data_IF_067255841780
#
_entry.id   IF_067255841780
#
_cell.length_a   1.000
_cell.length_b   1.000
_cell.length_c   1.000
_cell.angle_alpha   90.00
_cell.angle_beta   90.00
_cell.angle_gamma   90.00
#
_symmetry.space_group_name_H-M   'P 1'
#
loop_
_entity.id
_entity.type
_entity.pdbx_description
1 polymer ?
#
# COMPACT_ATOMS: atom_id res chain seq x y z
N UNK A 1 28.68 9.33 27.21
CA UNK A 1 27.66 10.26 27.88
C UNK A 1 27.39 11.29 27.80
N UNK A 2 27.93 12.17 28.91
CA UNK A 2 28.58 13.57 28.92
C UNK A 2 29.37 14.35 27.26
N UNK A 3 30.14 13.36 27.20
CA UNK A 3 31.06 13.41 26.23
C UNK A 3 30.53 13.96 24.68
N UNK A 4 29.33 12.61 24.49
CA UNK A 4 28.79 12.25 23.60
C UNK A 4 27.59 13.53 23.16
N UNK A 5 26.84 13.69 23.94
CA UNK A 5 26.25 14.92 24.43
C UNK A 5 26.90 16.32 23.98
N UNK A 6 27.81 16.96 24.41
CA UNK A 6 28.87 17.68 23.80
C UNK A 6 28.96 17.53 22.78
N UNK A 7 29.49 16.77 21.79
CA UNK A 7 30.04 16.23 20.82
C UNK A 7 28.82 16.62 19.69
N UNK A 8 27.76 15.69 19.81
CA UNK A 8 26.89 16.18 19.06
C UNK A 8 26.59 17.39 19.42
N UNK A 9 25.92 18.33 20.36
CA UNK A 9 25.79 19.63 20.48
C UNK A 9 27.13 20.91 19.40
N UNK A 10 28.18 20.15 19.87
CA UNK A 10 29.32 21.02 19.12
C UNK A 10 29.56 20.86 17.80
N UNK A 11 29.32 19.45 17.03
CA UNK A 11 28.93 19.32 15.86
C UNK A 11 27.89 20.36 14.87
N UNK A 12 26.73 20.21 15.38
CA UNK A 12 25.48 20.78 15.38
C UNK A 12 25.63 22.66 15.35
N UNK A 13 26.49 22.80 16.46
CA UNK A 13 27.05 24.43 16.71
C UNK A 13 27.82 24.88 15.47
N UNK A 14 28.95 23.79 15.35
CA UNK A 14 29.70 24.38 14.05
C UNK A 14 28.69 24.18 12.37
N UNK A 15 28.10 23.37 12.33
CA UNK A 15 27.40 23.17 11.10
C UNK A 15 26.27 24.68 11.33
N UNK A 16 25.73 25.21 12.22
CA UNK A 16 24.99 26.27 12.44
C UNK A 16 25.74 27.08 11.56
N UNK A 17 27.04 27.46 12.53
CA UNK A 17 27.64 28.70 11.48
C UNK A 17 28.13 29.01 10.59
N UNK A 18 28.34 27.76 9.88
CA UNK A 18 28.55 27.49 8.39
C UNK A 18 27.37 28.16 7.67
N UNK A 19 26.44 28.28 8.47
CA UNK A 19 24.84 28.67 7.60
C UNK A 19 24.53 30.56 8.00
N UNK A 20 24.70 31.18 6.69
CA UNK A 20 24.56 32.54 6.92
C UNK A 20 22.86 32.45 7.20
N UNK A 21 22.72 33.51 8.31
CA UNK A 21 21.39 33.58 9.33
C UNK A 21 20.26 34.17 8.02
N UNK A 22 20.80 35.18 6.99
CA UNK A 22 20.11 35.98 6.17
C UNK A 22 19.61 35.00 5.03
N UNK A 23 20.01 33.82 4.93
CA UNK A 23 19.75 32.71 4.06
C UNK A 23 18.87 31.89 4.74
N UNK A 24 19.35 30.99 5.25
CA UNK A 24 18.66 30.01 6.62
C UNK A 24 19.59 30.01 7.87
N UNK A 25 18.47 29.30 8.33
CA UNK A 25 18.83 28.74 10.05
C UNK A 25 18.33 27.07 10.09
N UNK A 26 19.48 26.83 11.04
CA UNK A 26 18.71 25.39 11.62
C UNK A 26 18.45 25.54 13.11
N UNK A 27 17.27 25.11 13.70
CA UNK A 27 17.01 24.96 15.35
C UNK A 27 17.26 23.85 15.47
N UNK A 28 17.75 24.03 17.17
CA UNK A 28 18.32 22.63 17.98
C UNK A 28 16.95 21.89 17.68
N UNK A 29 16.14 22.44 18.40
CA UNK A 29 14.71 21.51 18.73
C UNK A 29 14.09 20.92 17.51
N UNK A 30 14.31 21.40 16.36
CA UNK A 30 13.68 20.74 15.17
C UNK A 30 14.84 19.70 14.64
N UNK A 31 15.81 19.71 15.27
CA UNK A 31 16.81 18.72 15.21
C UNK A 31 17.73 17.48 15.53
N UNK A 32 18.08 16.34 15.14
CA UNK A 32 18.18 14.94 16.17
C UNK A 32 19.98 14.56 15.63
N UNK A 33 20.63 14.79 16.81
CA UNK A 33 22.09 14.34 16.43
C UNK A 33 22.34 12.62 17.25
N UNK A 34 22.69 12.11 16.65
CA UNK A 34 23.10 10.96 17.31
C UNK A 34 24.83 10.17 17.16
N UNK A 35 25.35 9.87 18.14
CA UNK A 35 26.67 10.04 18.11
C UNK A 35 26.80 8.47 18.79
N UNK A 36 27.08 7.68 17.59
CA UNK A 36 27.98 6.21 17.75
C UNK A 36 29.78 6.42 18.64
N UNK A 37 29.77 5.62 19.80
CA UNK A 37 30.71 5.97 20.56
C UNK A 37 31.08 4.78 21.28
N UNK A 38 32.27 5.10 21.83
CA UNK A 38 32.45 3.58 22.97
C UNK A 38 31.07 3.62 24.26
N UNK A 39 30.44 4.25 24.58
CA UNK A 39 29.35 4.04 25.44
C UNK A 39 28.30 3.84 24.37
N UNK A 40 27.98 4.79 22.86
CA UNK A 40 26.89 4.02 22.47
C UNK A 40 26.73 3.47 21.02
N UNK A 41 25.87 1.60 21.24
CA UNK A 41 26.31 1.18 20.12
C UNK A 41 25.66 0.94 19.15
N UNK A 42 24.43 2.21 19.40
CA UNK A 42 23.65 2.32 18.31
C UNK A 42 23.90 3.87 17.21
N UNK A 43 23.61 3.62 16.44
CA UNK A 43 23.37 4.58 15.09
C UNK A 43 22.67 4.74 15.14
N UNK A 44 21.42 6.38 14.80
CA UNK A 44 19.93 6.36 15.20
C UNK A 44 19.91 7.61 13.95
N UNK A 45 18.96 7.50 13.29
CA UNK A 45 18.58 8.59 12.24
C UNK A 45 17.15 8.20 11.70
N UNK A 46 16.52 9.13 11.49
CA UNK A 46 14.84 9.31 10.79
C UNK A 46 15.70 10.04 8.92
N UNK A 47 14.85 9.44 7.90
CA UNK A 47 14.64 9.77 6.97
C UNK A 47 13.47 9.06 6.04
N UNK A 48 13.31 10.43 5.18
CA UNK A 48 11.57 9.91 4.69
C UNK A 48 10.81 8.92 4.97
N UNK A 49 10.24 9.22 6.44
CA UNK A 49 9.66 8.60 7.26
C UNK A 49 9.58 7.54 7.88
N UNK A 50 10.88 6.80 7.65
CA UNK A 50 11.44 6.07 8.68
C UNK A 50 12.67 6.60 9.49
N UNK A 51 12.50 5.39 10.67
CA UNK A 51 13.33 5.59 11.69
C UNK A 51 14.24 4.69 11.70
N UNK A 52 15.92 5.11 11.90
CA UNK A 52 16.20 3.56 11.65
C UNK A 52 17.44 3.64 12.94
N UNK A 53 17.76 2.50 12.98
CA UNK A 53 18.90 2.18 14.12
C UNK A 53 19.73 1.31 13.43
N UNK A 54 21.15 1.68 13.76
CA UNK A 54 21.97 0.39 12.73
C UNK A 54 22.85 0.24 14.10
N UNK A 55 23.11 -1.28 13.72
CA UNK A 55 23.93 -1.86 15.43
C UNK A 55 24.72 -2.40 14.45
N UNK A 56 26.06 -2.56 14.79
CA UNK A 56 27.40 -3.23 14.31
C UNK A 56 27.38 -4.36 14.73
N UNK A 57 27.39 -5.34 13.86
CA UNK A 57 27.93 -6.67 14.68
C UNK A 57 29.10 -7.40 15.95
N UNK A 58 30.06 -6.27 15.49
CA UNK A 58 30.57 -6.65 16.37
C UNK A 58 30.36 -5.83 17.80
N UNK A 59 29.07 -5.62 17.79
CA UNK A 59 28.62 -4.54 19.23
C UNK A 59 27.76 -5.36 19.74
N UNK A 60 27.42 -6.26 19.42
CA UNK A 60 26.25 -7.20 19.56
C UNK A 60 26.83 -8.08 20.87
N UNK A 61 26.40 -7.58 21.77
CA UNK A 61 27.36 -8.62 23.20
C UNK A 61 26.82 -10.18 22.91
N UNK A 62 25.62 -9.96 22.99
CA UNK A 62 24.26 -11.26 23.18
C UNK A 62 24.11 -12.25 21.82
N UNK A 63 24.77 -11.97 20.63
CA UNK A 63 24.65 -12.99 19.18
C UNK A 63 23.96 -13.43 19.30
N UNK A 64 22.65 -12.85 20.23
CA UNK A 64 21.27 -12.89 19.39
C UNK A 64 20.72 -12.32 18.37
N UNK A 65 20.98 -12.94 17.03
CA UNK A 65 20.03 -12.12 15.67
C UNK A 65 18.13 -12.43 16.18
N UNK A 66 17.54 -11.62 16.16
CA UNK A 66 16.31 -11.77 15.86
C UNK A 66 16.38 -11.60 14.31
N UNK A 67 15.69 -12.95 13.74
CA UNK A 67 15.66 -12.98 12.00
C UNK A 67 14.09 -12.80 12.48
N UNK A 68 14.21 -11.12 12.57
CA UNK A 68 12.94 -10.68 12.50
C UNK A 68 12.77 -10.31 10.88
N UNK A 69 11.62 -10.04 10.47
CA UNK A 69 10.93 -10.26 8.94
C UNK A 69 11.24 -8.35 8.43
N UNK A 70 11.82 -7.82 9.52
CA UNK A 70 11.95 -6.26 9.45
C UNK A 70 13.02 -5.43 9.90
N UNK A 71 14.31 -6.44 9.46
CA UNK A 71 15.69 -6.06 10.32
C UNK A 71 16.45 -5.84 8.67
N UNK A 72 16.79 -5.36 8.41
CA UNK A 72 18.24 -5.09 7.40
C UNK A 72 19.48 -6.00 7.57
N UNK A 73 19.56 -6.52 6.93
CA UNK A 73 21.02 -7.14 6.70
C UNK A 73 21.81 -6.10 5.91
N UNK A 74 22.79 -5.16 6.81
CA UNK A 74 23.27 -4.86 5.88
C UNK A 74 25.02 -5.42 5.19
N UNK A 75 25.14 -5.67 4.21
CA UNK A 75 26.46 -5.77 4.01
C UNK A 75 27.29 -5.40 3.38
N UNK A 76 29.28 -5.86 3.87
CA UNK A 76 29.68 -4.95 3.39
C UNK A 76 30.45 -5.61 1.59
N UNK A 77 30.22 -4.71 0.62
CA UNK A 77 30.55 -4.77 -0.58
C UNK A 77 31.91 -5.08 -0.87
N UNK A 78 33.33 -5.21 0.37
CA UNK A 78 34.16 -5.19 -0.36
C UNK A 78 33.99 -7.50 0.17
N UNK A 79 33.81 -7.43 1.43
CA UNK A 79 34.17 -8.90 1.71
C UNK A 79 32.73 -9.79 1.92
N UNK A 80 31.85 -9.10 1.57
CA UNK A 80 30.34 -9.65 1.51
C UNK A 80 29.95 -10.11 2.94
N UNK A 81 30.30 -9.72 3.86
CA UNK A 81 30.09 -10.74 5.18
C UNK A 81 29.06 -9.27 5.59
N UNK A 82 27.93 -9.98 6.79
CA UNK A 82 27.04 -9.01 7.00
C UNK A 82 27.55 -8.64 8.40
N UNK A 83 27.59 -6.48 8.33
CA UNK A 83 28.51 -6.34 8.91
C UNK A 83 27.66 -5.67 10.38
N UNK A 84 26.29 -5.15 9.59
CA UNK A 84 25.43 -4.81 10.52
C UNK A 84 24.39 -5.18 10.09
N UNK A 85 23.55 -5.06 11.15
CA UNK A 85 21.54 -4.73 11.14
C UNK A 85 21.36 -3.19 11.52
N UNK A 86 19.89 -3.19 10.33
CA UNK A 86 19.40 -1.58 10.70
C UNK A 86 18.00 -2.25 10.98
N UNK A 87 17.54 -1.59 11.94
CA UNK A 87 16.25 -2.17 12.65
C UNK A 87 15.43 -0.83 11.84
N UNK A 88 14.07 -0.97 11.47
CA UNK A 88 13.64 0.57 11.24
C UNK A 88 11.82 0.10 11.45
N UNK A 89 11.80 1.37 11.91
CA UNK A 89 10.00 2.04 12.32
C UNK A 89 9.75 2.88 11.87
N UNK A 90 8.64 3.01 11.54
CA UNK A 90 7.85 4.59 10.93
C UNK A 90 7.24 5.77 12.06
N UNK A 91 8.00 6.94 11.36
CA UNK A 91 8.10 8.56 12.18
C UNK A 91 6.82 8.46 12.75
N UNK A 92 6.26 8.95 14.09
CA UNK A 92 5.18 9.35 14.83
C UNK A 92 4.30 9.98 14.01
N UNK A 93 5.24 10.83 13.62
CA UNK A 93 4.63 12.30 12.36
C UNK A 93 3.80 11.23 11.68
N UNK A 94 4.36 10.54 10.73
CA UNK A 94 3.77 9.55 9.61
C UNK A 94 2.43 8.87 10.10
N UNK A 95 2.83 8.37 11.22
CA UNK A 95 1.79 8.07 11.72
C UNK A 95 0.34 8.84 11.98
N UNK A 96 0.64 9.75 12.46
CA UNK A 96 -0.52 10.94 12.52
C UNK A 96 -0.69 11.66 10.92
N UNK A 97 -0.17 12.03 10.29
CA UNK A 97 -0.53 12.22 8.74
C UNK A 97 -1.58 10.98 7.95
N UNK A 98 -1.15 9.70 8.47
CA UNK A 98 -2.51 8.37 8.26
C UNK A 98 -3.60 8.92 8.73
N UNK A 99 -3.35 8.89 9.91
CA UNK A 99 -4.60 8.74 11.26
C UNK A 99 -5.16 10.22 10.28
N UNK A 100 -4.76 11.78 10.10
CA UNK A 100 -5.40 12.95 9.93
C UNK A 100 -6.11 12.44 8.61
N UNK A 101 -5.52 11.89 7.37
CA UNK A 101 -5.94 11.16 6.36
C UNK A 101 -7.33 10.63 6.77
N UNK A 102 -7.55 9.40 7.75
CA UNK A 102 -8.48 8.64 7.56
C UNK A 102 -9.85 9.46 7.95
N UNK A 103 -9.29 10.54 8.95
CA UNK A 103 -10.27 11.61 9.73
C UNK A 103 -10.79 12.41 8.56
N UNK A 104 -9.73 12.72 7.84
CA UNK A 104 -10.69 13.79 6.86
C UNK A 104 -11.24 13.11 5.62
N UNK A 105 -11.28 11.57 5.28
CA UNK A 105 -11.90 10.80 4.87
C UNK A 105 -13.42 10.56 5.47
N UNK A 106 -13.41 10.38 6.45
CA UNK A 106 -14.85 10.06 7.12
C UNK A 106 -15.36 11.40 7.14
N UNK A 107 -14.80 12.34 7.68
CA UNK A 107 -15.24 14.11 7.34
C UNK A 107 -15.74 14.43 6.05
N UNK A 108 -15.11 14.34 5.04
CA UNK A 108 -15.56 14.33 3.54
C UNK A 108 -16.83 13.27 2.97
N UNK A 109 -17.20 12.38 4.08
CA UNK A 109 -17.92 11.13 4.00
C UNK A 109 -19.45 11.25 4.11
N UNK A 110 -19.83 12.31 3.81
CA UNK A 110 -21.20 12.51 4.42
C UNK A 110 -22.58 11.91 3.43
N UNK A 111 -22.41 12.56 2.43
CA UNK A 111 -23.38 11.22 1.32
C UNK A 111 -23.20 10.68 0.45
N UNK A 112 -21.50 10.23 0.53
CA UNK A 112 -21.14 9.50 -0.30
C UNK A 112 -21.53 8.09 -0.66
N UNK A 113 -21.31 7.39 -1.65
CA UNK A 113 -21.56 5.73 -1.72
C UNK A 113 -20.67 5.03 -0.72
N UNK A 114 -20.67 3.83 -0.33
CA UNK A 114 -19.81 3.18 0.31
C UNK A 114 -18.97 2.52 -0.35
N UNK A 115 -18.94 2.23 -1.83
CA UNK A 115 -18.09 1.88 -2.51
C UNK A 115 -16.55 3.25 -2.43
N UNK A 116 -17.33 4.78 -2.57
CA UNK A 116 -16.36 5.04 -2.50
C UNK A 116 -15.87 5.49 -1.62
N UNK A 117 -16.62 5.23 -0.07
CA UNK A 117 -15.63 5.63 1.45
C UNK A 117 -14.18 4.06 1.38
N UNK A 118 -14.54 2.61 0.84
CA UNK A 118 -14.13 2.22 0.61
C UNK A 118 -12.64 1.71 -0.48
N UNK A 119 -13.00 2.79 -1.21
CA UNK A 119 -12.19 2.79 -1.75
C UNK A 119 -10.61 3.70 -1.41
N UNK A 120 -11.30 4.85 -0.89
CA UNK A 120 -10.53 6.06 -0.46
C UNK A 120 -9.59 5.27 1.00
N UNK A 121 -10.48 4.68 1.53
CA UNK A 121 -9.78 3.08 2.80
C UNK A 121 -8.50 2.91 2.06
N UNK A 122 -8.99 1.77 1.21
CA UNK A 122 -8.18 1.25 0.16
C UNK A 122 -6.47 1.58 -0.78
N UNK A 123 -7.16 2.99 -1.09
CA UNK A 123 -5.90 3.75 -1.71
C UNK A 123 -4.88 4.19 -0.65
N UNK A 124 -5.68 4.82 0.50
CA UNK A 124 -5.15 5.57 1.81
C UNK A 124 -3.90 4.04 2.48
N UNK A 125 -4.48 3.01 2.57
CA UNK A 125 -3.85 1.41 2.99
C UNK A 125 -2.59 0.91 1.99
N UNK A 126 -2.87 0.74 0.84
CA UNK A 126 -1.87 0.49 -0.15
C UNK A 126 -0.80 1.21 -0.11
N UNK A 127 -1.26 2.71 0.19
CA UNK A 127 0.04 3.47 0.05
C UNK A 127 0.82 3.71 1.04
N UNK A 128 0.15 3.64 2.20
CA UNK A 128 1.11 2.65 3.66
C UNK A 128 1.84 1.99 3.16
N UNK A 129 0.71 0.92 3.58
CA UNK A 129 1.76 -0.53 3.57
C UNK A 129 3.11 -0.46 1.99
N UNK A 130 2.32 0.10 0.86
CA UNK A 130 4.03 -0.20 -0.03
C UNK A 130 4.72 0.33 -0.24
N UNK A 131 4.61 1.76 0.48
CA UNK A 131 5.77 3.18 0.74
C UNK A 131 6.57 2.15 2.19
N UNK A 132 5.86 2.17 3.47
CA UNK A 132 6.77 1.12 4.84
C UNK A 132 6.89 0.05 4.40
N UNK A 133 6.36 -1.01 3.96
CA UNK A 133 6.21 -2.44 4.08
C UNK A 133 7.22 -2.98 5.12
N UNK A 134 7.63 -3.10 5.20
CA UNK A 134 8.35 -4.43 6.45
C UNK A 134 8.59 -3.43 7.52
N UNK A 135 8.80 -1.53 7.55
CA UNK A 135 8.70 -1.44 9.03
C UNK A 135 7.24 -0.73 9.46
N UNK A 136 6.65 -1.02 8.48
CA UNK A 136 5.15 -0.81 9.34
C UNK A 136 4.80 -1.68 10.12
N UNK A 137 5.57 -3.05 9.75
CA UNK A 137 5.12 -4.30 10.95
C UNK A 137 5.50 -4.58 11.79
N UNK A 138 7.19 -3.66 11.74
CA UNK A 138 7.60 -3.41 13.01
C UNK A 138 7.37 -2.51 14.31
N UNK A 139 6.45 -1.72 13.50
CA UNK A 139 5.97 -0.44 14.37
C UNK A 139 4.31 -0.74 14.85
N UNK A 140 4.57 -0.94 16.41
CA UNK A 140 3.53 -1.35 16.82
C UNK A 140 2.10 -0.24 17.18
N UNK A 141 2.54 0.86 17.28
CA UNK A 141 1.46 2.11 17.39
C UNK A 141 0.91 2.17 15.98
N UNK A 142 1.75 2.06 14.71
CA UNK A 142 1.38 2.08 13.34
C UNK A 142 -0.34 1.05 13.33
N UNK A 143 0.05 -0.36 13.75
CA UNK A 143 -0.83 -1.41 13.91
C UNK A 143 -2.03 -1.04 14.35
N UNK A 144 -1.49 -1.08 15.73
CA UNK A 144 -2.55 -0.12 16.50
C UNK A 144 -3.80 1.10 15.92
N UNK A 145 -3.23 1.89 15.02
CA UNK A 145 -4.48 3.31 14.32
C UNK A 145 -4.42 2.57 13.50
N UNK A 146 -3.94 1.82 12.86
CA UNK A 146 -4.57 0.93 11.43
C UNK A 146 -5.85 0.13 12.07
N UNK A 147 -5.71 -0.66 12.93
CA UNK A 147 -7.01 -1.15 14.10
C UNK A 147 -8.24 -0.08 14.06
N UNK A 148 -7.67 0.69 14.23
CA UNK A 148 -8.91 2.01 14.75
C UNK A 148 -9.34 2.57 13.35
N UNK A 149 -8.64 2.98 13.01
CA UNK A 149 -9.03 3.08 11.27
C UNK A 149 -10.10 2.97 10.67
N UNK A 150 -9.47 1.07 10.53
CA UNK A 150 -10.56 0.17 9.79
C UNK A 150 -11.60 0.10 11.00
N UNK A 151 -11.91 -0.07 11.66
CA UNK A 151 -13.11 -0.08 12.54
C UNK A 151 -14.00 1.02 12.40
N UNK A 152 -13.25 2.32 12.43
CA UNK A 152 -13.91 3.69 12.04
C UNK A 152 -14.90 3.62 10.74
N UNK A 153 -14.23 3.03 9.65
CA UNK A 153 -14.48 2.92 7.93
C UNK A 153 -15.79 2.10 8.38
N UNK A 154 -15.82 1.34 8.58
CA UNK A 154 -16.86 0.21 8.74
C UNK A 154 -17.87 0.72 9.18
N UNK A 155 -17.27 1.16 10.58
CA UNK A 155 -18.59 2.06 11.52
C UNK A 155 -19.59 3.15 10.61
N UNK A 156 -18.81 3.93 9.99
CA UNK A 156 -19.23 4.83 9.41
C UNK A 156 -20.34 4.30 8.11
N UNK A 157 -19.77 3.00 7.68
CA UNK A 157 -20.75 2.10 6.52
C UNK A 157 -21.84 1.75 7.31
N UNK A 158 -21.78 0.48 8.60
CA UNK A 158 -22.76 0.47 9.41
C UNK A 158 -23.80 1.72 9.56
N UNK A 159 -23.23 3.23 10.27
CA UNK A 159 -24.23 3.96 10.31
C UNK A 159 -25.28 4.79 9.68
N UNK A 160 -24.25 4.50 8.19
CA UNK A 160 -25.38 4.90 7.10
C UNK A 160 -26.10 3.99 6.96
N UNK A 161 -26.16 2.77 7.36
CA UNK A 161 -27.34 1.66 6.81
C UNK A 161 -28.05 1.72 7.95
N UNK A 162 -28.05 2.97 9.18
CA UNK A 162 -29.07 2.85 10.38
C UNK A 162 -28.67 1.73 11.47
N UNK A 163 -27.70 0.91 11.26
CA UNK A 163 -27.61 0.19 12.52
C UNK A 163 -26.11 -0.59 13.01
N UNK A 164 -26.12 -0.74 14.02
CA UNK A 164 -24.75 -1.12 14.40
C UNK A 164 -23.99 -2.40 14.90
N UNK A 165 -25.16 -3.13 15.03
CA UNK A 165 -25.46 -4.50 15.45
C UNK A 165 -24.54 -5.16 14.48
N UNK A 166 -23.42 -6.05 15.04
CA UNK A 166 -22.46 -7.34 14.42
C UNK A 166 -22.81 -8.34 13.63
N UNK A 167 -23.85 -9.10 14.00
CA UNK A 167 -24.64 -10.22 13.14
C UNK A 167 -24.94 -9.61 11.87
N UNK A 168 -25.48 -8.31 11.64
CA UNK A 168 -25.93 -7.94 10.15
C UNK A 168 -24.75 -7.45 9.60
N UNK A 169 -23.29 -7.53 9.98
CA UNK A 169 -22.62 -6.92 9.52
C UNK A 169 -21.23 -7.62 9.14
N UNK A 170 -21.40 -9.24 8.76
CA UNK A 170 -20.75 -10.64 8.70
C UNK A 170 -19.32 -9.54 8.15
N UNK A 171 -18.44 -10.38 7.78
CA UNK A 171 -17.05 -9.64 7.32
C UNK A 171 -16.93 -9.60 5.74
N UNK A 172 -17.88 -10.61 5.20
CA UNK A 172 -18.51 -10.58 3.72
C UNK A 172 -19.00 -9.86 3.49
N UNK A 173 -19.61 -8.63 4.07
CA UNK A 173 -20.38 -7.72 3.46
C UNK A 173 -19.26 -6.34 3.50
N UNK A 174 -18.11 -6.44 3.81
CA UNK A 174 -16.72 -5.67 3.59
C UNK A 174 -16.28 -6.31 2.38
N UNK A 175 -15.38 -6.75 2.86
CA UNK A 175 -14.40 -7.94 2.04
C UNK A 175 -14.56 -8.52 1.03
N UNK A 176 -15.55 -9.00 0.60
CA UNK A 176 -15.98 -9.03 -1.05
C UNK A 176 -15.91 -8.44 -2.01
N UNK A 177 -14.91 -9.36 -2.42
CA UNK A 177 -14.62 -8.17 -4.27
C UNK A 177 -16.02 -7.46 -4.40
N UNK A 178 -15.97 -6.45 -5.12
CA UNK A 178 -16.75 -5.71 -6.16
C UNK A 178 -17.26 -6.49 -7.26
N UNK A 179 -16.69 -7.39 -7.87
CA UNK A 179 -16.80 -8.15 -9.11
C UNK A 179 -17.92 -9.37 -7.94
N UNK A 180 -18.31 -9.54 -7.06
CA UNK A 180 -19.15 -10.22 -6.38
C UNK A 180 -20.37 -9.19 -5.43
N UNK A 181 -20.30 -8.20 -5.55
CA UNK A 181 -21.39 -7.45 -4.93
C UNK A 181 -20.46 -6.76 -3.84
N UNK A 182 -19.75 -7.00 -3.16
CA UNK A 182 -19.18 -6.57 -2.14
C UNK A 182 -18.15 -5.24 -2.04
N UNK A 183 -18.42 -4.41 -0.75
CA UNK A 183 -16.95 -2.91 -0.83
C UNK A 183 -15.52 -3.43 -1.21
N UNK A 184 -15.05 -4.39 -1.42
CA UNK A 184 -13.78 -4.74 -1.77
C UNK A 184 -12.78 -4.55 -0.56
N UNK A 185 -13.20 -3.66 0.59
CA UNK A 185 -12.46 -3.15 1.49
C UNK A 185 -11.28 -3.94 1.95
N UNK A 186 -9.87 -3.77 1.48
CA UNK A 186 -9.17 -4.03 2.00
C UNK A 186 -8.51 -4.05 3.25
N UNK A 187 -8.35 -5.47 3.75
CA UNK A 187 -7.92 -5.60 5.74
C UNK A 187 -6.52 -5.75 5.80
N UNK A 188 -6.25 -4.18 7.02
CA UNK A 188 -5.12 -4.29 7.10
C UNK A 188 -5.29 -4.63 8.95
N UNK A 189 -5.88 -4.97 9.28
CA UNK A 189 -6.10 -4.86 11.01
C UNK A 189 -6.28 -6.08 11.08
N UNK A 190 -6.62 -7.51 10.37
CA UNK A 190 -6.74 -8.91 11.02
C UNK A 190 -5.05 -9.65 11.28
N UNK A 191 -4.50 -9.03 12.11
CA UNK A 191 -3.40 -9.42 12.69
C UNK A 191 -3.40 -9.63 14.09
N UNK A 192 -2.70 -10.54 14.79
CA UNK A 192 -1.83 -10.69 16.29
C UNK A 192 -1.02 -9.32 16.05
N UNK A 193 -1.37 -8.48 17.40
CA UNK A 193 -0.44 -7.74 17.33
C UNK A 193 0.34 -7.99 18.69
N UNK A 194 1.47 -8.21 18.51
CA UNK A 194 2.45 -8.54 19.72
C UNK A 194 2.75 -7.67 20.51
N UNK A 195 2.24 -8.33 21.57
CA UNK A 195 2.31 -7.44 22.88
C UNK A 195 3.16 -7.94 23.45
N UNK A 196 3.69 -6.99 25.12
CA UNK A 196 4.93 -7.54 25.86
C UNK A 196 4.26 -7.00 26.99
N UNK A 197 5.08 -7.35 28.33
CA UNK A 197 4.86 -6.61 29.13
C UNK A 197 5.12 -4.83 29.81
N UNK A 198 3.60 -4.44 29.28
CA UNK A 198 4.09 -2.47 29.45
C UNK A 198 4.93 -2.26 30.06
N UNK A 199 5.66 -2.96 31.88
CA UNK A 199 6.20 -2.24 32.69
C UNK A 199 7.48 -2.56 32.18
N UNK A 200 8.15 -3.21 31.84
CA UNK A 200 9.42 -3.70 30.99
C UNK A 200 9.85 -3.31 29.33
N UNK A 201 8.29 -2.75 28.38
CA UNK A 201 8.90 -2.81 27.46
C UNK A 201 9.40 -1.23 27.08
N UNK A 202 9.11 -0.24 27.79
CA UNK A 202 10.29 0.96 27.60
C UNK A 202 11.97 0.70 28.30
N UNK A 203 11.91 -0.34 28.48
CA UNK A 203 13.69 -0.28 28.73
C UNK A 203 14.58 -1.54 27.79
N UNK A 204 13.61 -2.55 27.49
CA UNK A 204 14.57 -3.63 26.79
C UNK A 204 13.33 -4.10 25.89
N UNK A 205 13.66 -4.64 24.48
CA UNK A 205 12.73 -5.51 24.06
C UNK A 205 13.01 -6.81 24.36
N UNK A 206 11.79 -7.03 25.44
CA UNK A 206 11.66 -8.40 26.07
C UNK A 206 10.91 -9.60 25.13
N UNK A 207 11.09 -9.45 23.57
CA UNK A 207 10.36 -10.04 22.89
C UNK A 207 9.01 -10.12 23.28
N UNK A 208 8.03 -10.88 22.03
CA UNK A 208 6.95 -11.32 22.15
C UNK A 208 6.43 -11.76 23.44
N UNK A 209 5.92 -11.49 24.17
CA UNK A 209 4.97 -12.78 25.71
C UNK A 209 3.60 -13.05 25.31
N UNK A 210 3.09 -12.10 24.31
CA UNK A 210 1.64 -12.40 24.04
C UNK A 210 0.97 -12.17 23.10
N UNK A 211 0.10 -12.51 22.34
CA UNK A 211 -0.65 -11.94 21.07
C UNK A 211 -1.41 -10.93 21.50
N UNK A 212 -2.04 -9.90 21.29
CA UNK A 212 -3.17 -9.17 21.58
C UNK A 212 -3.81 -9.06 19.42
N UNK A 213 -5.51 -9.96 19.88
CA UNK A 213 -5.93 -9.63 18.22
C UNK A 213 -6.70 -7.96 17.64
N UNK A 214 -6.03 -7.86 16.79
CA UNK A 214 -6.31 -6.83 16.02
C UNK A 214 -8.11 -6.36 16.24
N UNK A 215 -8.84 -7.41 15.47
CA UNK A 215 -9.92 -7.42 15.37
C UNK A 215 -11.14 -8.57 15.73
N UNK A 216 -12.09 -8.71 16.66
CA UNK A 216 -12.72 -10.01 16.94
C UNK A 216 -13.46 -10.31 15.73
N UNK A 217 -13.16 -11.66 15.35
CA UNK A 217 -14.32 -12.02 14.37
C UNK A 217 -14.55 -13.88 14.95
N UNK A 218 -15.37 -14.51 14.22
CA UNK A 218 -15.53 -15.51 14.34
C UNK A 218 -14.65 -16.33 14.26
N UNK A 219 -14.06 -17.50 15.38
CA UNK A 219 -12.79 -18.32 15.49
C UNK A 219 -12.54 -18.86 14.02
N UNK A 220 -13.15 -19.22 13.18
CA UNK A 220 -13.13 -20.25 12.09
C UNK A 220 -12.34 -19.52 10.92
N UNK A 221 -12.65 -18.02 10.99
CA UNK A 221 -12.96 -17.21 9.59
C UNK A 221 -11.38 -16.06 9.58
N UNK A 222 -10.46 -16.79 9.14
CA UNK A 222 -9.06 -16.17 9.10
C UNK A 222 -8.87 -15.00 7.73
N UNK A 223 -8.93 -14.09 7.71
CA UNK A 223 -9.34 -13.08 6.85
C UNK A 223 -7.68 -12.47 6.53
N UNK A 224 -7.25 -12.48 5.32
CA UNK A 224 -5.74 -12.50 4.57
C UNK A 224 -5.76 -10.87 4.77
N UNK A 225 -4.46 -10.70 5.33
CA UNK A 225 -3.67 -8.72 5.66
C UNK A 225 -3.03 -9.06 4.34
N UNK A 226 -3.12 -7.74 4.22
CA UNK A 226 -2.60 -7.26 2.48
C UNK A 226 -0.79 -7.06 3.03
N UNK A 227 -0.11 -6.92 4.11
CA UNK A 227 0.89 -6.94 4.25
C UNK A 227 1.72 -8.27 3.76
N UNK A 228 1.24 -9.31 3.81
CA UNK A 228 1.54 -10.84 3.16
C UNK A 228 1.99 -11.16 1.89
N UNK A 229 0.71 -9.94 1.26
CA UNK A 229 0.69 -10.04 -0.18
C UNK A 229 1.99 -8.57 -0.88
N UNK A 230 2.63 -8.23 0.05
CA UNK A 230 3.54 -7.11 -0.28
C UNK A 230 5.05 -7.48 0.06
N UNK A 231 5.99 -7.65 -1.20
CA UNK A 231 6.92 -8.36 -0.98
C UNK A 231 8.13 -7.15 -0.02
N UNK A 232 8.54 -7.26 0.82
CA UNK A 232 9.96 -6.12 1.69
C UNK A 232 10.78 -5.32 1.01
N UNK A 233 10.76 -4.50 1.26
CA UNK A 233 12.08 -3.42 0.49
C UNK A 233 13.50 -4.60 -0.08
N UNK A 234 14.08 -5.10 1.33
CA UNK A 234 15.09 -5.70 1.47
C UNK A 234 15.25 -7.09 0.03
N UNK A 235 14.03 -7.64 0.12
CA UNK A 235 13.71 -8.61 -1.07
C UNK A 235 13.57 -8.12 -2.50
N UNK A 236 13.07 -7.18 -2.53
CA UNK A 236 13.20 -6.29 -3.92
C UNK A 236 13.98 -5.82 -4.51
N UNK A 237 15.01 -5.47 -3.41
CA UNK A 237 16.50 -4.76 -3.64
C UNK A 237 17.34 -5.96 -4.25
N UNK A 238 17.77 -6.85 -3.58
CA UNK A 238 18.26 -7.86 -3.18
C UNK A 238 17.63 -8.30 -4.91
N UNK A 239 16.45 -8.65 -5.30
CA UNK A 239 15.79 -9.51 -6.35
C UNK A 239 16.13 -8.45 -7.56
N UNK A 240 16.18 -7.08 -7.22
CA UNK A 240 16.46 -6.34 -8.33
C UNK A 240 17.74 -6.04 -9.37
N UNK A 241 18.73 -6.23 -8.10
CA UNK A 241 20.03 -6.74 -8.07
C UNK A 241 20.47 -7.71 -8.95
N UNK A 242 20.16 -8.98 -9.13
CA UNK A 242 19.59 -10.20 -9.48
C UNK A 242 19.24 -10.35 -11.19
N UNK A 243 17.84 -9.74 -11.30
CA UNK A 243 17.04 -9.33 -12.27
C UNK A 243 17.92 -8.71 -13.29
N UNK A 244 18.24 -7.30 -13.06
CA UNK A 244 18.91 -6.31 -14.10
C UNK A 244 20.35 -7.02 -14.46
N UNK A 245 21.31 -7.60 -13.51
CA UNK A 245 22.30 -8.35 -13.74
C UNK A 245 21.80 -9.56 -14.99
N UNK A 246 20.82 -10.19 -14.77
CA UNK A 246 20.96 -11.30 -15.60
C UNK A 246 20.25 -10.56 -17.17
N UNK A 247 19.06 -9.58 -16.97
CA UNK A 247 19.10 -8.55 -18.25
C UNK A 247 20.22 -8.23 -18.76
N UNK A 248 21.32 -7.87 -18.14
CA UNK A 248 22.13 -7.44 -18.96
C UNK A 248 22.98 -8.16 -19.88
N UNK A 249 23.25 -9.38 -19.26
CA UNK A 249 23.85 -10.75 -19.84
C UNK A 249 22.91 -11.15 -20.72
N UNK A 250 21.60 -11.50 -20.71
CA UNK A 250 20.51 -11.95 -21.64
C UNK A 250 20.78 -10.63 -23.43
N UNK A 251 20.89 -9.49 -22.58
CA UNK A 251 20.99 -8.59 -23.55
C UNK A 251 22.34 -8.58 -24.40
N UNK A 252 23.75 -8.78 -23.46
CA UNK A 252 24.91 -9.23 -24.73
C UNK A 252 24.68 -10.34 -25.05
N UNK A 253 24.10 -11.32 -24.71
CA UNK A 253 24.33 -12.48 -25.76
C UNK A 253 23.17 -12.17 -26.81
N UNK A 254 21.87 -11.58 -26.92
CA UNK A 254 21.22 -11.13 -27.79
C UNK A 254 21.95 -10.71 -28.81
N UNK A 255 22.80 -9.33 -28.44
CA UNK A 255 23.46 -8.63 -29.70
C UNK A 255 24.76 -9.25 -30.25
N UNK A 256 25.28 -10.74 -29.41
CA UNK A 256 26.40 -11.28 -30.16
C UNK A 256 25.54 -12.34 -31.23
N UNK A 257 24.63 -12.65 -30.80
CA UNK A 257 23.83 -13.84 -31.72
C UNK A 257 22.90 -12.54 -33.07
N UNK A 258 23.23 -11.56 -33.34
CA UNK A 258 22.33 -10.64 -33.94
C UNK A 258 20.99 -10.71 -33.79
N UNK A 259 20.47 -11.02 -32.80
CA UNK A 259 18.77 -11.21 -32.25
C UNK A 259 18.42 -9.57 -31.44
N UNK A 260 16.94 -9.31 -31.50
CA UNK A 260 16.65 -8.80 -31.15
C UNK A 260 15.89 -9.28 -29.48
N UNK A 261 16.36 -8.96 -28.48
CA UNK A 261 15.39 -9.86 -27.27
C UNK A 261 13.87 -9.31 -27.46
N UNK A 262 13.18 -10.17 -27.24
CA UNK A 262 11.78 -10.29 -26.89
C UNK A 262 11.31 -10.01 -25.74
N UNK A 263 9.83 -10.28 -25.28
CA UNK A 263 9.09 -10.40 -24.53
C UNK A 263 9.21 -11.46 -23.57
N UNK A 264 9.16 -12.94 -24.58
CA UNK A 264 9.24 -14.34 -24.32
C UNK A 264 10.93 -14.53 -23.47
N UNK A 265 12.09 -14.53 -23.86
CA UNK A 265 13.25 -14.17 -22.86
C UNK A 265 13.39 -13.15 -21.59
N UNK A 266 11.87 -12.63 -21.52
CA UNK A 266 11.80 -11.94 -19.55
C UNK A 266 10.94 -12.64 -18.95
N UNK A 267 9.66 -13.44 -19.96
CA UNK A 267 8.60 -13.93 -18.78
C UNK A 267 8.68 -13.97 -17.29
N UNK A 268 9.59 -14.58 -17.04
CA UNK A 268 9.96 -14.93 -16.03
C UNK A 268 10.34 -13.80 -14.79
N UNK A 269 10.30 -12.50 -15.23
CA UNK A 269 11.01 -11.58 -14.78
C UNK A 269 10.41 -10.30 -14.89
N UNK A 270 9.30 -10.58 -15.76
CA UNK A 270 8.32 -9.54 -16.42
C UNK A 270 8.05 -8.32 -15.35
N UNK A 271 7.64 -8.40 -14.08
CA UNK A 271 7.23 -7.76 -12.96
C UNK A 271 7.88 -7.60 -12.13
N UNK A 272 9.77 -8.04 -12.26
CA UNK A 272 10.57 -8.08 -11.14
C UNK A 272 11.50 -6.97 -11.40
N UNK A 273 12.22 -6.10 -10.45
CA UNK A 273 13.10 -5.32 -10.30
C UNK A 273 12.87 -4.02 -10.05
N UNK A 274 13.76 -2.79 -9.73
CA UNK A 274 13.74 -1.54 -9.44
C UNK A 274 14.77 -0.79 -10.24
N UNK A 275 14.41 -0.06 -11.48
CA UNK A 275 12.64 -0.03 -12.03
C UNK A 275 12.10 -1.48 -12.79
N UNK A 276 10.93 -1.55 -12.63
CA UNK A 276 10.70 -3.13 -12.77
C UNK A 276 10.54 -3.28 -14.64
N UNK A 277 10.92 -4.24 -14.66
CA UNK A 277 11.52 -4.87 -16.38
C UNK A 277 10.36 -4.29 -17.33
N UNK A 278 9.39 -5.17 -17.14
CA UNK A 278 8.45 -4.62 -18.14
C UNK A 278 8.23 -3.07 -18.85
N UNK A 279 8.85 -1.96 -17.39
CA UNK A 279 8.87 -0.84 -18.75
C UNK A 279 9.62 -0.45 -19.37
N UNK A 280 10.81 -1.12 -20.14
CA UNK A 280 11.37 -1.14 -21.47
C UNK A 280 10.53 -1.46 -22.53
N UNK A 281 9.26 -1.85 -22.16
CA UNK A 281 8.39 -2.37 -23.37
C UNK A 281 7.24 -1.20 -23.80
N UNK A 282 7.19 -0.42 -22.70
CA UNK A 282 5.93 0.44 -22.96
C UNK A 282 5.86 1.17 -24.09
N UNK A 283 4.63 1.54 -24.83
CA UNK A 283 4.59 2.23 -26.10
C UNK A 283 5.24 3.59 -26.02
N UNK A 284 5.19 4.58 -24.82
CA UNK A 284 5.48 5.84 -24.55
C UNK A 284 6.95 6.31 -24.72
N UNK A 285 7.81 5.25 -24.06
CA UNK A 285 9.43 4.80 -23.38
C UNK A 285 10.15 5.96 -24.20
N UNK A 286 10.28 6.20 -25.43
CA UNK A 286 10.76 7.17 -26.46
C UNK A 286 10.25 8.61 -25.80
N UNK A 287 9.35 8.66 -25.70
CA UNK A 287 9.20 10.01 -24.95
C UNK A 287 9.13 10.39 -23.49
N UNK A 288 8.93 9.34 -22.94
CA UNK A 288 9.52 9.36 -21.45
C UNK A 288 11.19 9.21 -21.08
N UNK A 289 11.93 9.08 -22.07
CA UNK A 289 13.12 9.46 -21.84
C UNK A 289 13.41 10.97 -22.03
N UNK A 290 13.07 12.02 -21.97
CA UNK A 290 12.41 13.09 -21.73
C UNK A 290 12.32 13.90 -20.79
N UNK A 291 11.38 12.94 -20.04
CA UNK A 291 10.70 13.57 -18.79
C UNK A 291 11.76 13.32 -17.42
N UNK A 292 12.21 14.49 -17.77
CA UNK A 292 13.67 14.26 -16.02
C UNK A 292 12.77 15.25 -15.22
N UNK A 293 13.12 15.10 -13.57
CA UNK A 293 12.93 15.32 -12.77
C UNK A 293 11.63 15.50 -11.92
N UNK A 294 10.77 14.04 -12.57
CA UNK A 294 9.09 13.63 -12.61
C UNK A 294 9.13 13.40 -10.77
N UNK A 295 10.41 12.87 -9.77
CA UNK A 295 9.91 12.72 -8.72
C UNK A 295 9.49 13.81 -7.72
N UNK A 296 10.41 14.87 -7.73
CA UNK A 296 10.43 16.04 -7.81
C UNK A 296 9.28 16.66 -7.98
N UNK A 297 8.80 16.94 -8.92
CA UNK A 297 7.29 17.70 -9.66
C UNK A 297 6.40 16.75 -9.18
N UNK A 298 6.73 15.25 -8.38
CA UNK A 298 5.48 14.55 -8.23
C UNK A 298 5.07 15.31 -6.83
N UNK A 299 6.66 15.12 -5.71
CA UNK A 299 6.08 16.02 -4.60
C UNK A 299 5.71 16.97 -4.54
N UNK A 300 6.33 17.93 -5.35
CA UNK A 300 5.67 19.87 -5.53
C UNK A 300 4.60 19.66 -6.06
N UNK A 301 3.83 18.85 -6.52
CA UNK A 301 1.77 19.05 -6.72
C UNK A 301 1.10 19.28 -5.96
N UNK A 302 2.01 19.03 -4.55
CA UNK A 302 0.81 19.13 -3.04
C UNK A 302 0.89 20.74 -3.26
N UNK A 303 1.85 21.68 -3.45
CA UNK A 303 1.48 22.93 -3.65
C UNK A 303 0.56 23.90 -5.06
N UNK A 304 0.28 22.85 -5.83
CA UNK A 304 -0.55 22.85 -7.02
C UNK A 304 -1.80 22.35 -6.90
N UNK A 305 -2.26 21.37 -6.55
CA UNK A 305 -3.27 20.93 -6.02
C UNK A 305 -3.78 20.35 -4.85
N UNK A 306 -5.05 20.31 -4.65
CA UNK A 306 -4.99 19.94 -3.49
C UNK A 306 -6.03 19.41 -3.25
N UNK A 307 -5.95 18.31 -4.59
CA UNK A 307 -6.03 16.63 -4.44
C UNK A 307 -4.59 15.92 -3.76
N UNK A 308 -4.97 15.39 -2.63
CA UNK A 308 -4.20 14.55 -2.06
C UNK A 308 -3.46 13.13 -2.80
N UNK A 309 -2.27 13.69 -3.14
CA UNK A 309 -1.52 12.50 -4.08
C UNK A 309 -0.63 11.30 -2.97
N UNK A 310 -1.52 9.98 -3.03
CA UNK A 310 -1.07 9.01 -2.11
C UNK A 310 -0.02 8.59 -2.35
N UNK A 311 0.53 8.10 -3.96
CA UNK A 311 1.76 7.92 -4.33
C UNK A 311 2.76 8.86 -5.00
N UNK A 312 3.00 9.76 -3.84
CA UNK A 312 3.62 10.97 -4.12
C UNK A 312 5.42 10.75 -4.79
N UNK A 313 6.26 8.95 -4.35
CA UNK A 313 7.02 8.52 -4.38
C UNK A 313 7.25 7.94 -5.36
N UNK A 314 6.40 7.20 -6.30
CA UNK A 314 6.34 6.52 -7.46
C UNK A 314 6.08 7.30 -8.62
N UNK A 315 5.89 6.99 -9.95
CA UNK A 315 5.38 6.47 -10.99
C UNK A 315 5.50 5.45 -12.07
N UNK A 316 4.23 4.73 -11.75
CA UNK A 316 4.32 3.89 -12.74
C UNK A 316 4.56 3.78 -14.47
N UNK A 317 4.59 5.22 -15.07
CA UNK A 317 5.46 4.82 -16.06
C UNK A 317 7.13 5.06 -16.07
N UNK A 318 7.92 5.00 -14.92
CA UNK A 318 9.25 5.32 -15.00
C UNK A 318 9.44 4.19 -14.07
N UNK A 319 8.74 3.66 -13.14
CA UNK A 319 9.24 3.15 -11.78
C UNK A 319 8.60 1.48 -12.29
N UNK A 320 7.32 1.44 -12.91
CA UNK A 320 6.16 0.65 -13.17
C UNK A 320 5.19 0.02 -11.90
N UNK A 321 4.68 -0.69 -11.79
CA UNK A 321 3.66 -0.89 -11.02
C UNK A 321 4.28 -2.13 -9.76
N UNK A 322 4.47 -1.41 -8.66
CA UNK A 322 5.48 -2.05 -7.81
C UNK A 322 4.73 -3.08 -6.66
N UNK A 323 3.46 -3.28 -6.68
CA UNK A 323 2.77 -4.17 -6.04
C UNK A 323 1.89 -5.04 -6.78
N UNK A 324 1.09 -5.93 -6.45
CA UNK A 324 0.55 -6.78 -7.27
C UNK A 324 -0.54 -7.66 -6.00
N UNK A 325 -2.01 -7.29 -5.90
CA UNK A 325 -2.70 -7.80 -5.29
C UNK A 325 -3.65 -8.91 -5.41
N UNK A 326 -3.42 -8.96 -6.61
CA UNK A 326 -4.74 -10.08 -7.69
C UNK A 326 -4.57 -11.72 -6.70
N UNK A 327 -3.56 -12.03 -6.17
CA UNK A 327 -3.53 -13.07 -5.23
C UNK A 327 -4.55 -12.94 -3.86
N UNK A 328 -3.94 -11.82 -2.98
CA UNK A 328 -4.94 -11.37 -1.96
C UNK A 328 -6.79 -11.44 -1.94
N UNK A 329 -6.85 -11.21 -3.32
CA UNK A 329 -8.33 -10.79 -3.98
C UNK A 329 -8.92 -12.27 -3.81
N UNK A 330 -8.16 -13.55 -4.84
CA UNK A 330 -8.52 -14.79 -4.97
C UNK A 330 -8.44 -15.31 -2.92
N UNK A 331 -7.48 -15.00 -2.22
CA UNK A 331 -7.66 -15.60 -1.25
C UNK A 331 -8.20 -14.95 0.15
N UNK A 332 -8.58 -13.96 0.10
CA UNK A 332 -10.14 -13.61 0.67
C UNK A 332 -11.45 -14.25 -0.14
N UNK A 333 -11.92 -14.13 -1.43
CA UNK A 333 -12.86 -15.27 -1.46
C UNK A 333 -12.98 -16.28 -0.61
N UNK A 334 -11.56 -17.27 -0.90
CA UNK A 334 -11.51 -18.20 -0.10
C UNK A 334 -11.82 -18.55 1.11
N UNK A 335 -11.23 -17.15 2.01
CA UNK A 335 -11.46 -17.39 3.90
C UNK A 335 -12.86 -16.73 3.64
N UNK A 336 -13.36 -16.83 2.64
CA UNK A 336 -15.06 -16.26 2.78
C UNK A 336 -15.61 -17.47 2.70
N UNK A 337 -15.04 -18.88 2.54
CA UNK A 337 -15.86 -20.03 2.06
C UNK A 337 -16.13 -19.66 0.47
N UNK A 338 -15.65 -18.83 -0.31
CA UNK A 338 -15.53 -18.96 -1.12
C UNK A 338 -16.84 -18.57 -2.31
N UNK A 339 -17.18 -18.76 -3.90
CA UNK A 339 -18.24 -17.69 -3.99
C UNK A 339 -19.20 -18.31 -3.85
N UNK A 340 -19.73 -19.70 -3.96
CA UNK A 340 -20.99 -20.04 -3.39
C UNK A 340 -21.65 -19.77 -2.06
N UNK A 341 -20.26 -19.26 -1.05
CA UNK A 341 -20.77 -19.20 0.62
C UNK A 341 -21.30 -17.46 0.60
N UNK A 342 -19.91 -16.81 -0.41
CA UNK A 342 -20.79 -15.14 -0.53
C UNK A 342 -22.11 -14.93 -0.78
N UNK A 343 -22.09 -15.87 -1.78
CA UNK A 343 -23.74 -15.57 -2.27
C UNK A 343 -24.74 -15.96 -1.86
N UNK A 344 -24.83 -17.41 -0.81
CA UNK A 344 -25.69 -17.08 0.06
C UNK A 344 -26.11 -16.15 1.10
N UNK A 345 -25.32 -15.35 0.97
CA UNK A 345 -25.25 -13.89 1.66
C UNK A 345 -26.03 -12.90 1.09
N UNK A 346 -26.55 -12.82 -0.28
CA UNK A 346 -27.12 -12.17 -1.22
C UNK A 346 -28.49 -12.42 -1.73
N UNK A 347 -29.19 -11.68 -2.38
CA UNK A 347 -30.06 -11.94 -3.35
C UNK A 347 -30.06 -13.20 -4.33
N UNK A 348 -28.83 -13.35 -4.81
CA UNK A 348 -28.74 -14.17 -5.73
C UNK A 348 -29.39 -15.37 -6.41
N UNK A 349 -29.82 -15.93 -5.46
CA UNK A 349 -31.19 -17.01 -5.71
C UNK A 349 -31.83 -16.74 -6.13
N UNK A 350 -32.27 -15.60 -5.84
CA UNK A 350 -34.23 -14.77 -6.45
C UNK A 350 -33.91 -14.59 -7.64
N UNK A 351 -32.30 -14.26 -8.14
CA UNK A 351 -32.20 -13.64 -9.12
C UNK A 351 -32.46 -14.95 -10.29
N UNK A 352 -33.34 -15.75 -10.30
CA UNK A 352 -33.60 -16.68 -10.86
C UNK A 352 -32.24 -17.72 -12.21
N UNK A 353 -31.00 -16.60 -12.03
CA UNK A 353 -30.00 -16.81 -12.66
C UNK A 353 -29.29 -18.52 -12.04
N UNK A 354 -29.21 -19.28 -13.20
CA UNK A 354 -28.33 -20.79 -12.99
C UNK A 354 -27.42 -21.16 -12.31
N UNK A 355 -26.32 -20.08 -12.76
CA UNK A 355 -24.69 -19.96 -12.48
C UNK A 355 -24.43 -18.53 -12.18
N UNK A 356 -23.43 -17.97 -11.70
CA UNK A 356 -22.76 -17.17 -10.87
C UNK A 356 -21.80 -16.36 -12.37
N UNK A 357 -21.44 -17.48 -12.89
CA UNK A 357 -19.91 -17.50 -14.05
C UNK A 357 -21.05 -16.29 -15.29
N UNK A 358 -19.60 -15.33 -15.29
CA UNK A 358 -20.27 -14.45 -16.75
C UNK A 358 -21.50 -13.16 -16.56
N UNK A 359 -21.67 -13.43 -14.84
CA UNK A 359 -22.51 -12.01 -14.47
C UNK A 359 -21.28 -11.14 -14.56
N UNK A 360 -21.87 -9.92 -14.93
CA UNK A 360 -20.95 -8.80 -14.86
C UNK A 360 -21.81 -7.67 -13.95
N UNK A 361 -21.48 -6.77 -13.11
CA UNK A 361 -22.11 -5.31 -12.69
C UNK A 361 -22.06 -4.66 -13.34
N UNK A 362 -23.11 -3.84 -14.34
CA UNK A 362 -23.37 -2.61 -14.57
C UNK A 362 -22.84 -1.74 -13.52
N UNK A 363 -21.45 -1.01 -14.39
CA UNK A 363 -21.55 0.16 -13.48
C UNK A 363 -22.53 1.39 -13.56
N UNK A 364 -22.32 2.13 -12.79
CA UNK A 364 -23.55 3.34 -12.68
C UNK A 364 -23.80 4.48 -13.95
N UNK A 365 -23.98 4.06 -15.23
CA UNK A 365 -23.80 4.25 -16.60
C UNK A 365 -25.38 4.83 -16.60
N UNK A 366 -26.40 3.90 -15.86
CA UNK A 366 -27.64 4.08 -16.13
C UNK A 366 -28.07 4.47 -14.64
N UNK A 367 -26.95 6.04 -14.15
CA UNK A 367 -27.91 6.51 -13.27
C UNK A 367 -28.88 7.67 -13.81
N UNK A 368 -30.07 8.27 -12.83
CA UNK A 368 -30.83 9.44 -13.14
C UNK A 368 -29.86 10.57 -13.70
N UNK A 369 -30.06 11.36 -15.66
CA UNK A 369 -29.56 11.94 -15.39
C UNK A 369 -28.51 11.78 -16.24
N UNK A 370 -28.02 10.58 -16.53
CA UNK A 370 -27.24 10.23 -17.38
C UNK A 370 -27.54 10.09 -18.58
N UNK A 371 -26.64 10.67 -19.43
CA UNK A 371 -27.01 10.65 -21.18
C UNK A 371 -26.43 9.83 -22.17
N UNK A 372 -27.65 8.69 -22.49
CA UNK A 372 -27.36 7.13 -23.30
C UNK A 372 -27.27 7.85 -24.72
N UNK A 373 -26.38 7.48 -25.31
CA UNK A 373 -26.79 7.17 -26.74
C UNK A 373 -27.70 5.78 -27.34
N UNK A 374 -28.73 7.30 -28.35
CA UNK A 374 -29.58 5.49 -29.29
C UNK A 374 -28.93 5.82 -30.30
N UNK A 375 -29.31 4.21 -31.11
CA UNK A 375 -28.66 3.57 -32.64
C UNK A 375 -28.52 5.00 -33.60
N UNK A 376 -29.77 5.97 -33.29
CA UNK A 376 -29.48 6.90 -33.85
C UNK A 376 -28.57 8.09 -34.37
N UNK A 377 -27.64 8.03 -33.19
CA UNK A 377 -26.61 8.58 -32.90
C UNK A 377 -27.33 10.07 -31.83
N UNK A 378 -28.88 9.65 -31.32
CA UNK A 378 -29.35 11.44 -30.96
C UNK A 378 -29.20 10.85 -29.03
N UNK A 379 -28.91 11.62 -28.45
CA UNK A 379 -28.72 11.76 -26.65
C UNK A 379 -30.51 11.58 -26.40
N UNK A 380 -30.35 10.24 -24.94
CA UNK A 380 -31.92 10.18 -24.41
C UNK A 380 -31.29 9.94 -22.75
N UNK A 381 -31.70 10.87 -21.73
CA UNK A 381 -31.51 10.41 -20.58
C UNK A 381 -31.97 9.30 -19.80
N UNK A 382 -31.17 8.07 -19.18
CA UNK A 382 -31.82 7.09 -18.63
C UNK A 382 -33.04 6.88 -18.05
N UNK A 383 -33.54 8.33 -17.58
CA UNK A 383 -34.91 8.35 -17.20
C UNK A 383 -36.04 8.10 -18.30
N UNK A 384 -35.79 8.61 -19.45
CA UNK A 384 -36.70 8.88 -20.74
C UNK A 384 -36.56 7.40 -21.59
N UNK A 385 -35.56 6.40 -21.36
CA UNK A 385 -35.30 5.34 -21.84
C UNK A 385 -36.68 4.38 -21.83
N UNK A 386 -37.48 4.23 -23.12
CA UNK A 386 -38.36 3.63 -22.75
C UNK A 386 -38.00 1.67 -23.58
N UNK A 387 -38.78 0.56 -23.21
CA UNK A 387 -38.68 -0.41 -23.58
C UNK A 387 -38.76 -0.64 -25.39
N UNK A 388 -37.85 -1.41 -26.12
CA UNK A 388 -37.91 -1.28 -27.19
C UNK A 388 -37.14 -0.22 -27.62
N UNK A 389 -36.54 0.94 -27.04
CA UNK A 389 -35.66 2.07 -27.47
C UNK A 389 -34.13 1.35 -27.62
N UNK A 390 -33.57 1.42 -29.14
CA UNK A 390 -32.06 0.63 -29.13
C UNK A 390 -31.05 1.61 -29.27
N UNK A 391 -30.62 1.40 -28.01
CA UNK A 391 -29.27 2.04 -27.29
C UNK A 391 -27.93 1.58 -28.69
N UNK A 392 -27.09 2.29 -28.77
CA UNK A 392 -25.53 2.33 -29.11
C UNK A 392 -24.87 1.28 -28.24
N UNK A 393 -24.68 0.22 -28.49
CA UNK A 393 -23.61 -0.62 -27.47
C UNK A 393 -22.04 -0.19 -27.66
N UNK A 394 -20.98 -0.90 -26.90
CA UNK A 394 -19.98 0.20 -26.93
C UNK A 394 -18.79 -0.75 -28.01
N UNK A 395 -19.67 -1.93 -28.89
CA UNK A 395 -19.07 -2.23 -29.91
C UNK A 395 -19.96 -1.83 -31.35
N UNK A 396 -20.39 -0.66 -31.23
CA UNK A 396 -21.43 0.21 -31.85
C UNK A 396 -22.79 -0.29 -32.71
N UNK A 397 -23.05 -1.81 -32.13
CA UNK A 397 -23.92 -2.36 -32.48
C UNK A 397 -25.68 -1.99 -31.64
N UNK A 398 -26.43 -1.80 -32.75
CA UNK A 398 -28.18 -1.51 -31.64
C UNK A 398 -28.29 -2.71 -30.45
N UNK A 399 -28.36 -2.11 -29.32
CA UNK A 399 -28.80 -2.95 -28.36
C UNK A 399 -30.40 -2.83 -27.78
N UNK A 400 -31.11 -3.51 -28.19
CA UNK A 400 -32.87 -3.47 -27.50
C UNK A 400 -32.57 -3.49 -25.95
N UNK A 401 -33.44 -2.24 -25.57
CA UNK A 401 -33.55 -2.83 -24.05
C UNK A 401 -34.84 -3.07 -23.77
N UNK A 402 -34.27 -4.21 -23.21
CA UNK A 402 -35.83 -5.59 -22.42
C UNK A 402 -35.70 -5.09 -20.80
N UNK A 403 -36.89 -4.97 -20.41
CA UNK A 403 -37.18 -4.74 -19.27
C UNK A 403 -37.46 -6.15 -18.67
N UNK A 404 -36.45 -6.38 -17.66
CA UNK A 404 -36.67 -8.05 -16.70
C UNK A 404 -37.75 -7.70 -15.84
N UNK A 405 -39.13 -7.68 -16.35
CA UNK A 405 -40.50 -7.20 -15.27
C UNK A 405 -39.93 -8.14 -13.76
#
# INVERSE_FOLDING_TARGET
MRHDVNLGRAVFWDLKNRLPRSITTIEWDDSFTSVYSRDNPNLLFSMCGFEVRILPKIRNQNDEFPVKDSVWSLVDNTTKERTAHAFLQVTEDDIQKFNNRIRQILMSSGSTTFTKIANKWNTALIALFTYYREAAVSTIELLDTIVKCETKIQTRVKIGLNSKMPSRFPPAVFYTPKELGGLGMISGSHILIPASDKRWSKQTDTGVTHYRSGMTHDEETLIPNIFRYIIPWEAEFIDSQRVWTEYSQKRMEANQQNRRLTLEDLEDSWDRGLPRINTLFQKDRSTLSFDKGFRARAEFKIYQLMKNNPFWWTSQRHDGKLWNLNAYRTDVIQALGGVETILEHTLFKATGFPSWEGLFWEKACLAKGTMLLRYDSTKVAVEDVKEGDLLLGPDGGPRPRRILS
#
